data_IF_022380307505
#
_entry.id   IF_022380307505
#
_cell.length_a   1.000
_cell.length_b   1.000
_cell.length_c   1.000
_cell.angle_alpha   90.00
_cell.angle_beta   90.00
_cell.angle_gamma   90.00
#
_symmetry.space_group_name_H-M   'P 1'
#
loop_
_entity.id
_entity.type
_entity.pdbx_description
1 polymer ?
#
# COMPACT_ATOMS: atom_id res chain seq x y z
N UNK A 1 13.29 27.70 6.00
CA UNK A 1 12.17 26.71 5.30
C UNK A 1 12.57 26.39 4.20
N UNK A 2 12.75 25.03 4.23
CA UNK A 2 13.19 24.17 2.92
C UNK A 2 11.58 24.49 1.78
N UNK A 3 11.99 25.02 0.67
CA UNK A 3 10.73 24.91 0.01
C UNK A 3 10.44 23.36 -0.86
N UNK A 4 8.93 23.60 0.00
CA UNK A 4 8.54 22.20 -0.54
C UNK A 4 7.81 22.00 -1.54
N UNK A 5 7.51 20.87 -2.20
CA UNK A 5 6.95 20.71 -3.65
C UNK A 5 5.48 21.06 -3.34
N UNK A 6 4.64 22.01 -4.29
CA UNK A 6 3.44 22.21 -4.59
C UNK A 6 2.64 21.12 -4.54
N UNK A 7 3.51 19.66 -5.14
CA UNK A 7 2.90 18.38 -4.96
C UNK A 7 2.96 17.43 -4.16
N UNK A 8 3.03 17.87 -2.98
CA UNK A 8 3.50 17.26 -2.08
C UNK A 8 2.33 16.34 -1.50
N UNK A 9 1.23 17.47 -1.24
CA UNK A 9 -0.30 17.30 -0.21
C UNK A 9 -1.05 16.58 -1.12
N UNK A 10 -0.97 16.62 -2.44
CA UNK A 10 -2.39 15.85 -3.54
C UNK A 10 -1.03 14.82 -3.48
N UNK A 11 0.17 14.46 -3.38
CA UNK A 11 1.13 13.07 -3.84
C UNK A 11 0.43 12.11 -2.82
N UNK A 12 0.59 13.15 -1.02
CA UNK A 12 -0.10 12.42 0.06
C UNK A 12 -1.58 11.96 -0.48
N UNK A 13 -2.59 12.48 -0.56
CA UNK A 13 -3.58 12.55 -0.22
C UNK A 13 -3.90 10.91 -1.43
N UNK A 14 -2.93 11.02 -3.23
CA UNK A 14 -3.05 9.64 -3.97
C UNK A 14 -2.29 8.68 -3.39
N UNK A 15 -1.58 8.32 -2.63
CA UNK A 15 -0.72 7.81 -2.14
C UNK A 15 -1.65 6.39 -1.25
N UNK A 16 -2.44 7.70 -0.03
CA UNK A 16 -3.55 7.18 0.03
C UNK A 16 -4.48 6.40 -0.83
N UNK A 17 -5.37 6.82 -1.60
CA UNK A 17 -6.04 6.50 -2.50
C UNK A 17 -5.21 5.09 -3.39
N UNK A 18 -4.08 5.00 -3.72
CA UNK A 18 -3.28 4.13 -4.43
C UNK A 18 -2.68 2.89 -3.53
N UNK A 19 -2.84 3.11 -1.80
CA UNK A 19 -2.04 1.92 -1.13
C UNK A 19 -3.27 1.24 -0.73
N UNK A 20 -4.76 0.77 -1.51
CA UNK A 20 -5.46 -0.32 -0.80
C UNK A 20 -6.06 -0.74 -1.80
N UNK A 21 -6.91 -0.24 -3.02
CA UNK A 21 -7.53 -0.10 -4.00
C UNK A 21 -6.77 -1.41 -4.74
N UNK A 22 -5.53 -1.60 -5.00
CA UNK A 22 -5.18 -2.48 -5.96
C UNK A 22 -5.03 -4.04 -5.15
N UNK A 23 -5.25 -3.96 -3.61
CA UNK A 23 -5.43 -4.93 -3.57
C UNK A 23 -6.53 -5.81 -2.53
N UNK A 24 -7.27 -4.72 -2.25
CA UNK A 24 -8.72 -4.88 -1.43
C UNK A 24 -9.74 -5.11 -2.41
N UNK A 25 -9.52 -4.93 -4.03
CA UNK A 25 -10.70 -5.39 -5.22
C UNK A 25 -10.48 -6.62 -5.43
N UNK A 26 -9.02 -7.22 -5.39
CA UNK A 26 -8.60 -8.72 -5.75
C UNK A 26 -9.47 -9.89 -5.16
N UNK A 27 -9.90 -9.88 -3.73
CA UNK A 27 -11.02 -10.84 -3.43
C UNK A 27 -11.87 -10.65 -4.27
N UNK A 28 -12.59 -9.54 -4.50
CA UNK A 28 -14.24 -9.37 -4.98
C UNK A 28 -14.27 -10.06 -6.21
N UNK A 29 -13.31 -10.04 -6.90
CA UNK A 29 -12.61 -10.73 -8.20
C UNK A 29 -12.45 -11.48 -8.69
N UNK A 30 -12.30 -12.26 -7.67
CA UNK A 30 -11.76 -13.53 -7.72
C UNK A 30 -12.13 -14.47 -8.90
N UNK A 31 -13.28 -14.69 -8.92
CA UNK A 31 -14.49 -15.25 -9.79
C UNK A 31 -14.02 -15.14 -10.77
N UNK A 32 -14.48 -13.55 -11.08
CA UNK A 32 -14.37 -13.09 -12.80
C UNK A 32 -12.69 -13.71 -13.48
N UNK A 33 -11.71 -13.40 -12.59
CA UNK A 33 -10.49 -13.72 -12.80
C UNK A 33 -10.36 -15.54 -13.08
N UNK A 34 -10.79 -16.07 -12.46
CA UNK A 34 -10.85 -17.23 -12.51
C UNK A 34 -11.83 -18.02 -14.15
N UNK A 35 -12.65 -17.23 -14.03
CA UNK A 35 -13.24 -17.43 -15.13
C UNK A 35 -12.64 -17.33 -16.54
N UNK A 36 -11.91 -16.06 -16.46
CA UNK A 36 -11.64 -15.64 -17.75
C UNK A 36 -10.31 -16.02 -17.64
N UNK A 37 -9.32 -16.74 -16.71
CA UNK A 37 -7.82 -17.31 -17.03
C UNK A 37 -8.45 -19.13 -17.57
N UNK A 38 -9.66 -19.55 -17.14
CA UNK A 38 -10.18 -20.90 -16.89
C UNK A 38 -9.39 -21.68 -15.81
N UNK A 39 -9.10 -21.31 -14.54
CA UNK A 39 -8.48 -21.96 -13.60
C UNK A 39 -9.09 -21.85 -12.28
N UNK A 40 -8.93 -22.93 -11.10
CA UNK A 40 -10.04 -22.68 -10.41
C UNK A 40 -10.01 -21.60 -9.42
N UNK A 41 -10.67 -21.56 -8.90
CA UNK A 41 -10.95 -19.97 -7.54
C UNK A 41 -9.96 -20.85 -6.58
N UNK A 42 -10.42 -21.73 -6.32
CA UNK A 42 -9.35 -22.48 -5.18
C UNK A 42 -8.14 -22.12 -5.21
N UNK A 43 -6.95 -22.04 -6.31
CA UNK A 43 -6.10 -22.22 -7.15
C UNK A 43 -5.65 -20.58 -6.96
N UNK A 44 -6.62 -19.36 -7.00
CA UNK A 44 -6.36 -17.95 -6.61
C UNK A 44 -6.57 -17.65 -5.33
N UNK A 45 -6.41 -18.14 -4.40
CA UNK A 45 -7.23 -17.73 -3.20
C UNK A 45 -5.81 -17.47 -2.24
N UNK A 46 -4.89 -18.35 -2.31
CA UNK A 46 -3.28 -17.79 -2.67
C UNK A 46 -3.05 -16.02 -2.81
N UNK A 47 -3.23 -15.59 -4.01
CA UNK A 47 -3.47 -13.99 -4.53
C UNK A 47 -3.62 -13.19 -3.82
N UNK A 48 -4.79 -13.50 -2.58
CA UNK A 48 -5.31 -12.63 -1.45
C UNK A 48 -4.41 -12.36 -0.04
N UNK A 49 -3.54 -13.39 -0.13
CA UNK A 49 -2.53 -13.73 1.23
C UNK A 49 -0.90 -13.26 0.61
N UNK A 50 -0.67 -13.44 -0.62
CA UNK A 50 0.72 -12.93 -0.88
C UNK A 50 0.83 -11.40 -0.58
N UNK A 51 -0.20 -10.31 -0.76
CA UNK A 51 -0.16 -9.18 -0.35
C UNK A 51 0.67 -9.13 1.14
N UNK A 52 -0.29 -9.47 2.19
CA UNK A 52 0.19 -9.58 3.56
C UNK A 52 1.52 -10.53 4.20
N UNK A 53 2.19 -11.37 3.21
CA UNK A 53 3.42 -11.72 3.09
C UNK A 53 4.37 -11.10 2.86
N UNK A 54 4.17 -10.15 1.69
CA UNK A 54 5.14 -9.09 1.60
C UNK A 54 5.25 -8.05 2.50
N UNK A 55 4.02 -7.56 3.09
CA UNK A 55 4.09 -6.71 4.36
C UNK A 55 4.79 -7.08 5.08
N UNK A 56 4.77 -8.45 5.83
CA UNK A 56 5.63 -8.69 6.61
C UNK A 56 6.92 -8.98 6.49
N UNK A 57 7.57 -9.25 5.49
CA UNK A 57 8.51 -9.18 4.98
C UNK A 57 9.41 -7.67 4.70
N UNK A 58 8.26 -6.81 3.81
CA UNK A 58 8.91 -5.72 3.70
C UNK A 58 9.25 -4.49 4.58
N UNK A 59 8.25 -4.68 5.77
CA UNK A 59 8.22 -3.93 6.33
C UNK A 59 9.06 -3.99 7.46
N UNK A 60 9.79 -4.89 7.28
CA UNK A 60 11.40 -4.88 8.69
C UNK A 60 12.41 -4.59 7.84
N UNK A 61 12.79 -4.27 6.58
CA UNK A 61 13.57 -3.72 5.76
C UNK A 61 13.82 -2.10 4.86
N UNK A 62 12.31 -1.87 5.57
CA UNK A 62 11.83 -0.68 4.66
C UNK A 62 12.84 0.40 5.38
N UNK A 63 12.89 0.33 6.92
CA UNK A 63 13.69 1.38 7.33
C UNK A 63 15.00 1.65 7.18
N UNK A 64 16.14 0.81 6.99
CA UNK A 64 16.95 -0.04 6.60
C UNK A 64 17.56 0.44 5.04
N UNK A 65 16.41 0.28 4.22
CA UNK A 65 16.15 0.93 2.89
C UNK A 65 16.16 2.62 2.62
N UNK A 66 15.55 3.20 3.36
CA UNK A 66 15.21 4.48 3.67
C UNK A 66 16.47 5.34 4.35
N UNK A 67 17.10 4.47 5.61
CA UNK A 67 18.40 5.14 5.91
C UNK A 67 19.45 5.35 4.54
N UNK A 68 19.44 3.91 3.37
CA UNK A 68 20.19 4.33 2.44
C UNK A 68 19.88 5.47 1.17
N UNK A 69 18.72 4.94 0.56
CA UNK A 69 18.55 5.64 -0.28
C UNK A 69 17.74 6.63 -0.17
N UNK A 70 17.16 6.97 0.96
CA UNK A 70 16.37 8.04 1.22
C UNK A 70 14.66 7.84 0.84
N UNK A 71 13.86 8.83 2.06
CA UNK A 71 12.43 8.36 1.84
C UNK A 71 12.03 8.93 0.57
N UNK A 72 12.39 9.86 -0.17
CA UNK A 72 11.32 10.84 -1.36
C UNK A 72 11.80 9.81 -2.34
N UNK A 73 12.95 9.40 -2.26
CA UNK A 73 13.51 8.24 -3.58
C UNK A 73 13.16 6.72 -3.02
N UNK A 74 12.48 6.38 -2.28
CA UNK A 74 11.81 5.19 -2.00
C UNK A 74 10.63 5.63 -2.22
N UNK A 75 10.18 6.52 -1.84
CA UNK A 75 8.81 6.62 -2.66
C UNK A 75 8.42 6.20 -3.47
N UNK A 76 9.46 6.86 -5.27
CA UNK A 76 9.65 7.04 -6.12
C UNK A 76 9.95 5.73 -7.00
N UNK A 77 10.57 4.69 -6.57
CA UNK A 77 10.84 3.37 -6.62
C UNK A 77 9.87 2.51 -6.09
N UNK A 78 9.03 2.78 -5.12
CA UNK A 78 8.01 1.92 -4.74
C UNK A 78 6.80 1.96 -5.12
N UNK A 79 6.64 3.53 -5.84
CA UNK A 79 5.44 3.43 -6.77
C UNK A 79 5.57 3.32 -8.11
N UNK A 80 6.84 3.75 -8.85
CA UNK A 80 6.74 3.11 -10.26
C UNK A 80 6.61 1.26 -9.92
N UNK A 81 7.32 0.25 -9.07
CA UNK A 81 7.05 -1.05 -9.05
C UNK A 81 5.75 -1.22 -9.01
N UNK A 82 4.80 -0.11 -7.80
CA UNK A 82 3.18 -0.44 -7.36
C UNK A 82 2.66 -0.68 -9.32
N UNK A 83 2.98 0.53 -10.07
CA UNK A 83 2.15 0.89 -11.29
C UNK A 83 2.78 -0.36 -12.33
N UNK A 84 4.09 -1.24 -12.49
CA UNK A 84 4.94 -1.84 -13.23
C UNK A 84 3.57 -3.02 -12.74
N UNK A 85 4.13 -3.31 -10.79
CA UNK A 85 3.33 -4.80 -10.57
C UNK A 85 1.79 -4.51 -11.40
N UNK A 86 1.26 -3.56 -11.40
CA UNK A 86 -0.35 -3.70 -10.92
C UNK A 86 -0.64 -4.03 -12.53
N UNK A 87 0.58 -3.31 -14.00
CA UNK A 87 0.57 -3.60 -15.20
C UNK A 87 0.61 -5.19 -15.52
N UNK A 88 1.65 -5.61 -14.95
CA UNK A 88 2.25 -7.58 -15.93
C UNK A 88 0.97 -8.27 -15.03
N UNK A 89 -0.04 -7.79 -14.31
CA UNK A 89 -1.30 -8.96 -13.95
C UNK A 89 -2.15 -9.37 -14.90
N UNK A 90 -1.98 -7.73 -15.95
CA UNK A 90 -3.23 -8.66 -17.31
C UNK A 90 -2.79 -9.38 -18.28
N UNK A 91 -1.13 -9.68 -17.95
CA UNK A 91 -0.54 -10.76 -19.33
C UNK A 91 -1.18 -12.17 -19.07
N UNK A 92 -0.89 -12.94 -17.84
CA UNK A 92 -1.03 -14.24 -17.49
C UNK A 92 -0.95 -14.15 -16.09
N UNK A 93 -1.28 -15.57 -15.66
CA UNK A 93 -1.40 -16.22 -14.30
C UNK A 93 -0.25 -16.24 -13.64
N UNK A 94 1.11 -16.98 -14.19
CA UNK A 94 2.46 -16.71 -13.56
C UNK A 94 2.66 -14.83 -13.20
N UNK A 95 2.71 -14.30 -14.43
CA UNK A 95 2.57 -12.76 -14.42
C UNK A 95 1.75 -11.93 -13.10
N UNK A 96 0.72 -12.93 -12.80
CA UNK A 96 -0.28 -12.21 -11.71
C UNK A 96 -0.14 -11.94 -10.46
N UNK A 97 0.21 -13.62 -10.62
CA UNK A 97 1.56 -13.76 -8.81
C UNK A 97 2.04 -12.75 -8.74
N UNK A 98 3.29 -12.86 -9.59
CA UNK A 98 4.41 -11.59 -9.61
C UNK A 98 3.70 -10.13 -9.66
N UNK A 99 3.03 -9.88 -10.25
CA UNK A 99 2.97 -8.83 -9.69
C UNK A 99 2.09 -8.17 -9.01
N UNK A 100 1.23 -9.57 -8.07
CA UNK A 100 0.81 -8.91 -6.62
C UNK A 100 1.34 -9.27 -5.36
N UNK A 101 2.71 -10.12 -5.59
CA UNK A 101 3.69 -9.65 -5.14
C UNK A 101 4.75 -8.32 -5.07
N UNK A 102 5.38 -8.08 -6.22
CA UNK A 102 5.31 -6.57 -6.73
C UNK A 102 4.55 -5.50 -5.80
N UNK A 103 3.09 -5.50 -5.95
CA UNK A 103 2.00 -4.75 -5.52
C UNK A 103 2.25 -4.49 -3.99
N UNK A 104 2.23 -5.86 -3.70
CA UNK A 104 2.15 -6.28 -2.00
C UNK A 104 3.85 -5.36 -1.10
N UNK A 105 4.94 -5.50 -2.20
CA UNK A 105 5.90 -5.19 -1.40
C UNK A 105 5.79 -3.55 -1.29
N UNK A 106 5.42 -3.16 -2.61
CA UNK A 106 5.47 -1.69 -2.59
C UNK A 106 4.80 -1.02 -1.70
N UNK A 107 3.55 -1.68 -1.64
CA UNK A 107 2.64 -0.82 -0.61
C UNK A 107 2.83 -1.13 0.65
N UNK A 108 3.62 -2.50 1.51
CA UNK A 108 4.33 -2.41 2.23
C UNK A 108 5.43 -1.32 2.51
N UNK A 109 6.42 -1.10 1.80
CA UNK A 109 7.57 -0.01 2.05
C UNK A 109 6.56 1.42 2.16
N UNK A 110 5.73 1.65 1.38
CA UNK A 110 4.94 3.25 1.15
C UNK A 110 4.60 3.37 3.05
N UNK A 111 3.65 2.21 3.21
CA UNK A 111 2.46 2.57 4.75
C UNK A 111 3.68 2.33 6.00
N UNK A 112 4.82 1.59 5.70
CA UNK A 112 5.64 2.02 6.79
C UNK A 112 6.08 3.30 6.89
N UNK A 113 6.47 3.61 5.81
CA UNK A 113 7.39 4.54 6.05
C UNK A 113 6.90 6.31 5.71
N UNK A 114 4.90 6.19 5.00
CA UNK A 114 4.41 7.20 5.09
C UNK A 114 4.37 8.42 6.36
N UNK A 115 4.24 8.02 7.82
CA UNK A 115 4.44 8.47 8.80
C UNK A 115 5.90 9.31 9.00
N UNK A 116 6.84 8.69 8.63
CA UNK A 116 8.00 9.44 8.61
C UNK A 116 8.67 10.32 7.51
N UNK A 117 7.70 10.04 6.31
CA UNK A 117 8.03 11.09 5.40
C UNK A 117 7.12 12.10 5.70
N UNK A 118 5.98 12.09 6.22
CA UNK A 118 5.19 13.30 6.48
C UNK A 118 5.65 14.03 7.70
N UNK A 119 6.42 13.49 8.72
CA UNK A 119 7.23 13.99 9.83
C UNK A 119 8.23 14.67 9.23
N UNK A 120 9.05 14.29 8.45
CA UNK A 120 10.60 14.45 7.65
C UNK A 120 10.02 16.09 6.90
N UNK A 121 9.05 16.62 6.26
CA UNK A 121 8.77 17.26 5.47
C UNK A 121 7.47 18.21 5.87
N UNK A 122 6.84 17.91 6.92
CA UNK A 122 5.89 18.76 7.36
C UNK A 122 5.47 18.56 8.84
N UNK A 123 6.76 18.75 10.03
CA UNK A 123 6.24 18.00 11.11
C UNK A 123 5.25 18.89 12.12
N UNK A 124 4.90 20.02 11.67
CA UNK A 124 3.80 20.63 12.26
C UNK A 124 2.41 20.60 12.06
N UNK A 125 2.36 19.35 10.79
CA UNK A 125 0.83 19.13 9.97
C UNK A 125 0.92 17.85 10.21
N UNK A 126 1.65 16.78 11.21
CA UNK A 126 1.59 15.38 11.10
C UNK A 126 0.18 14.77 11.26
N UNK A 127 -0.41 15.24 12.29
CA UNK A 127 -2.22 14.86 12.48
C UNK A 127 -2.61 15.52 11.27
N UNK A 128 -2.76 16.20 10.58
CA UNK A 128 -3.59 16.66 9.87
C UNK A 128 -3.03 15.98 8.48
N UNK A 129 -1.92 15.37 7.92
CA UNK A 129 -1.24 14.65 6.35
C UNK A 129 -1.93 13.30 7.21
N UNK A 130 -1.66 12.99 8.26
CA UNK A 130 -1.91 11.53 8.47
C UNK A 130 -3.43 11.19 8.62
N UNK A 131 -4.64 12.26 9.35
CA UNK A 131 -5.74 12.32 8.98
C UNK A 131 -6.54 12.12 7.44
N UNK A 132 -5.98 12.94 7.05
CA UNK A 132 -6.01 13.48 5.66
C UNK A 132 -5.56 11.86 4.45
N UNK A 133 -4.46 11.25 4.59
CA UNK A 133 -4.02 10.13 3.60
C UNK A 133 -4.76 8.55 4.45
N UNK A 134 -5.24 8.64 5.65
CA UNK A 134 -5.54 7.61 6.30
C UNK A 134 -7.25 7.86 5.76
N UNK A 135 -8.43 8.77 5.83
CA UNK A 135 -9.15 9.06 5.68
C UNK A 135 -9.68 9.20 3.85
N UNK A 136 -8.61 9.52 2.76
CA UNK A 136 -8.49 9.28 1.58
C UNK A 136 -8.18 7.96 1.38
N UNK A 137 -7.66 6.99 2.21
CA UNK A 137 -7.46 5.08 1.80
C UNK A 137 -9.16 4.48 2.14
N UNK A 138 -9.70 5.05 2.98
CA UNK A 138 -10.47 5.11 3.54
C UNK A 138 -11.53 4.95 2.60
N UNK A 139 -11.61 6.24 1.89
CA UNK A 139 -13.17 6.31 1.36
C UNK A 139 -12.85 5.41 -0.50
N UNK A 140 -11.50 5.45 -0.82
CA UNK A 140 -11.09 5.29 -2.17
C UNK A 140 -11.41 3.63 -1.59
N UNK A 141 -11.28 2.80 -0.71
CA UNK A 141 -11.26 1.60 -0.54
C UNK A 141 -13.11 1.02 -0.50
N UNK A 142 -13.71 1.89 -0.12
CA UNK A 142 -15.26 1.57 -0.07
C UNK A 142 -15.73 1.88 -1.49
N UNK A 143 -15.26 3.15 -2.22
CA UNK A 143 -15.53 3.32 -3.57
C UNK A 143 -15.11 2.55 -4.77
N UNK A 144 -14.02 1.92 -4.37
CA UNK A 144 -13.08 0.68 -5.35
C UNK A 144 -13.89 -0.54 -4.87
N UNK A 145 -14.45 -0.73 -3.84
CA UNK A 145 -15.11 -2.16 -3.29
C UNK A 145 -16.34 -2.15 -4.11
N UNK A 146 -17.23 -0.86 -4.04
CA UNK A 146 -18.65 -0.65 -4.48
C UNK A 146 -18.73 -0.58 -6.11
N UNK A 147 -17.76 -0.35 -6.54
CA UNK A 147 -17.24 -0.04 -8.23
C UNK A 147 -17.05 -1.11 -8.46
N UNK A 148 -16.24 -1.89 -7.97
CA UNK A 148 -15.51 -2.97 -8.55
C UNK A 148 -16.60 -4.12 -9.34
N UNK A 149 -17.41 -4.99 -9.00
CA UNK A 149 -18.83 -5.65 -9.53
C UNK A 149 -19.16 -4.78 -10.79
N UNK A 150 -19.86 -3.95 -10.71
CA UNK A 150 -20.66 -2.89 -11.87
C UNK A 150 -19.28 -2.73 -12.82
N UNK A 151 -18.28 -2.53 -12.13
CA UNK A 151 -16.61 -2.44 -13.40
C UNK A 151 -16.96 -3.23 -14.01
N UNK A 152 -16.68 -4.65 -13.15
CA UNK A 152 -15.85 -5.88 -14.04
C UNK A 152 -17.28 -6.48 -14.48
N UNK A 153 -18.54 -6.47 -14.64
CA UNK A 153 -19.85 -7.05 -15.45
C UNK A 153 -19.78 -5.85 -16.98
N UNK A 154 -19.25 -4.64 -16.71
CA UNK A 154 -19.76 -3.54 -17.94
C UNK A 154 -18.37 -3.57 -18.84
N UNK A 155 -17.19 -4.40 -18.42
CA UNK A 155 -16.06 -4.76 -19.31
C UNK A 155 -15.66 -5.97 -19.14
N UNK A 156 -14.25 -6.31 -18.27
CA UNK A 156 -14.38 -7.16 -17.68
C UNK A 156 -13.32 -7.17 -16.45
N UNK A 157 -12.52 -8.03 -15.22
CA UNK A 157 -11.40 -7.93 -14.86
C UNK A 157 -10.22 -7.39 -14.98
N UNK A 158 -9.98 -7.22 -16.57
CA UNK A 158 -8.93 -6.82 -16.92
C UNK A 158 -9.15 -5.21 -17.34
N UNK A 159 -10.74 -4.65 -17.31
CA UNK A 159 -10.67 -3.29 -17.05
C UNK A 159 -10.53 -2.47 -16.05
N UNK A 160 -11.36 -3.41 -15.26
CA UNK A 160 -11.31 -2.71 -13.44
C UNK A 160 -9.19 -2.96 -13.08
N UNK A 161 -8.29 -3.55 -13.27
CA UNK A 161 -7.01 -3.76 -13.08
C UNK A 161 -6.79 -2.60 -13.80
N UNK A 162 -6.74 -2.36 -15.30
CA UNK A 162 -6.50 -1.41 -15.91
C UNK A 162 -6.41 0.17 -15.83
N UNK A 163 -8.01 -0.04 -15.21
CA UNK A 163 -8.29 1.55 -14.45
C UNK A 163 -6.92 1.68 -13.14
N UNK A 164 -7.55 0.51 -12.16
CA UNK A 164 -6.19 0.71 -10.64
C UNK A 164 -4.72 1.07 -11.30
N UNK A 165 -4.74 0.21 -12.45
CA UNK A 165 -2.75 1.02 -12.92
C UNK A 165 -2.47 2.10 -13.44
N UNK A 166 -4.01 2.70 -13.57
CA UNK A 166 -3.99 4.15 -13.98
C UNK A 166 -3.51 5.03 -13.42
N UNK A 167 -4.73 4.65 -12.45
CA UNK A 167 -4.32 5.69 -10.76
C UNK A 167 -3.27 5.56 -10.19
N UNK A 168 -2.50 4.00 -10.09
CA UNK A 168 -1.13 3.97 -9.53
C UNK A 168 0.09 4.84 -10.63
N UNK A 169 -0.52 5.14 -11.92
CA UNK A 169 0.53 5.29 -13.15
C UNK A 169 0.06 7.51 -12.46
N UNK A 170 -1.08 7.82 -12.27
CA UNK A 170 -1.71 9.02 -11.77
C UNK A 170 -0.76 9.36 -10.50
N UNK A 171 -1.13 8.82 -9.55
CA UNK A 171 -0.51 8.74 -8.48
C UNK A 171 1.41 9.14 -8.45
N UNK A 172 2.14 8.08 -9.22
CA UNK A 172 3.40 7.92 -9.47
C UNK A 172 3.80 9.56 -10.54
N UNK A 173 3.22 9.49 -11.17
CA UNK A 173 3.16 11.19 -12.26
C UNK A 173 2.94 12.20 -11.48
N UNK A 174 2.33 12.16 -10.16
CA UNK A 174 2.26 13.58 -9.09
C UNK A 174 2.93 13.63 -8.55
N UNK A 175 3.52 12.29 -7.89
CA UNK A 175 4.48 12.19 -6.57
C UNK A 175 6.36 12.75 -7.24
N UNK A 176 6.20 12.26 -9.01
CA UNK A 176 7.29 12.47 -9.13
C UNK A 176 8.21 13.45 -9.06
N UNK A 177 7.62 15.56 -9.00
CA UNK A 177 8.43 16.21 -8.12
C UNK A 177 9.16 15.89 -7.42
N UNK A 178 8.53 15.13 -6.56
CA UNK A 178 9.23 15.13 -4.71
C UNK A 178 10.32 14.61 -4.85
N UNK A 179 10.29 13.83 -5.92
CA UNK A 179 11.85 12.85 -5.89
C UNK A 179 13.27 13.70 -5.38
N UNK A 180 13.08 15.42 -6.50
CA UNK A 180 14.15 15.86 -6.18
C UNK A 180 14.95 16.64 -4.23
N UNK A 181 13.48 16.16 -3.73
CA UNK A 181 13.64 16.92 -2.16
C UNK A 181 13.93 15.43 -1.56
N UNK A 182 15.19 14.93 -1.11
CA UNK A 182 15.32 13.71 -0.44
C UNK A 182 16.12 13.64 0.69
N UNK A 183 15.12 13.22 2.00
CA UNK A 183 15.36 13.43 3.43
C UNK A 183 15.89 11.75 3.57
N UNK A 184 17.05 11.66 3.82
CA UNK A 184 17.09 10.42 4.19
C UNK A 184 17.00 10.80 6.06
N UNK A 185 16.83 8.98 6.93
CA UNK A 185 16.26 8.76 7.71
C UNK A 185 17.53 8.62 8.89
N UNK A 186 17.83 9.86 9.80
CA UNK A 186 18.90 9.29 10.57
C UNK A 186 19.31 8.10 10.91
N UNK A 187 20.45 7.53 10.80
CA UNK A 187 20.90 6.35 11.82
C UNK A 187 19.94 6.38 12.72
N UNK A 188 18.98 5.02 13.57
CA UNK A 188 18.65 4.81 14.58
C UNK A 188 20.34 4.73 15.55
N UNK A 189 20.75 6.02 16.36
CA UNK A 189 21.43 5.79 17.18
C UNK A 189 21.18 4.68 18.39
N UNK A 190 21.73 3.95 18.33
CA UNK A 190 21.60 2.41 19.72
C UNK A 190 21.45 3.47 21.01
N UNK A 191 20.25 4.54 20.83
CA UNK A 191 19.81 4.72 22.14
C UNK A 191 19.41 3.28 22.78
N UNK A 192 20.68 2.61 23.95
CA UNK A 192 20.04 1.94 24.37
C UNK A 192 18.96 2.71 25.45
N UNK A 193 17.95 2.06 24.49
CA UNK A 193 16.58 2.46 25.52
C UNK A 193 16.24 1.41 26.91
N UNK A 194 16.83 2.21 27.97
CA UNK A 194 16.79 1.70 29.50
C UNK A 194 15.33 0.73 29.48
N UNK A 195 14.37 1.04 28.73
CA UNK A 195 13.52 0.51 28.86
C UNK A 195 13.03 -0.52 27.89
N UNK A 196 13.14 -1.98 28.16
CA UNK A 196 12.76 -2.80 27.93
C UNK A 196 11.22 -2.88 27.06
N UNK A 197 10.93 -2.27 26.10
CA UNK A 197 9.72 -2.02 25.25
C UNK A 197 8.90 -3.03 25.82
N UNK A 198 9.82 -4.93 25.69
CA UNK A 198 8.84 -5.93 25.51
C UNK A 198 8.30 -5.67 27.59
N UNK A 199 8.92 -5.25 28.19
CA UNK A 199 8.44 -5.92 29.30
C UNK A 199 7.06 -4.41 30.30
N UNK A 200 6.62 -3.36 29.20
CA UNK A 200 5.94 -2.85 29.11
C UNK A 200 4.64 -3.46 28.90
N UNK A 201 3.85 -3.55 29.73
CA UNK A 201 2.04 -3.95 29.48
C UNK A 201 1.39 -2.94 28.20
N UNK A 202 1.37 -1.97 28.82
CA UNK A 202 0.81 -0.92 27.47
C UNK A 202 1.35 -1.30 25.89
N UNK A 203 2.56 -1.62 25.77
CA UNK A 203 3.03 -1.92 24.57
C UNK A 203 2.44 -2.94 23.81
N UNK A 204 2.17 -4.09 24.82
CA UNK A 204 1.79 -5.51 24.45
C UNK A 204 0.15 -5.07 24.32
N UNK A 205 -0.73 -4.58 25.10
CA UNK A 205 -2.16 -3.89 24.80
C UNK A 205 -2.08 -3.48 23.63
N UNK A 206 -1.44 -2.44 23.41
CA UNK A 206 -1.04 -1.73 21.54
C UNK A 206 -1.17 -2.91 20.43
N UNK A 207 -0.08 -3.64 20.68
CA UNK A 207 0.14 -4.71 19.26
C UNK A 207 -0.66 -6.01 19.73
N UNK A 208 -1.39 -5.94 20.83
CA UNK A 208 -2.68 -7.56 20.68
C UNK A 208 -4.10 -6.63 20.30
N UNK A 209 -4.17 -5.29 20.44
CA UNK A 209 -5.44 -4.64 19.60
C UNK A 209 -5.11 -4.21 18.52
N UNK A 210 -4.03 -4.04 17.99
CA UNK A 210 -4.08 -4.01 16.72
C UNK A 210 -3.71 -5.44 16.05
N UNK A 211 -3.45 -6.26 16.13
CA UNK A 211 -3.26 -7.74 15.85
C UNK A 211 -4.48 -8.01 15.55
N UNK A 212 -5.48 -8.01 16.77
CA UNK A 212 -6.92 -8.08 16.61
C UNK A 212 -7.60 -6.96 15.49
N UNK A 213 -7.64 -5.41 15.35
CA UNK A 213 -8.48 -5.46 14.57
C UNK A 213 -7.49 -5.23 13.29
N UNK A 214 -6.42 -5.89 13.32
CA UNK A 214 -6.17 -6.35 11.49
C UNK A 214 -6.67 -7.57 11.00
N UNK A 215 -7.00 -8.48 11.87
CA UNK A 215 -7.26 -9.79 11.76
C UNK A 215 -8.95 -9.54 11.60
N UNK A 216 -9.90 -8.95 11.99
CA UNK A 216 -10.94 -8.69 11.65
C UNK A 216 -11.15 -8.10 10.37
N UNK A 217 -10.00 -6.74 10.72
CA UNK A 217 -10.73 -6.16 8.92
C UNK A 217 -10.44 -7.12 7.91
N UNK A 218 -9.56 -7.74 7.86
CA UNK A 218 -8.82 -8.76 6.55
C UNK A 218 -9.97 -10.19 6.35
N UNK A 219 -9.98 -10.34 7.67
CA UNK A 219 -10.94 -11.47 7.56
C UNK A 219 -12.49 -11.07 6.92
N UNK A 220 -12.80 -9.82 7.42
CA UNK A 220 -14.12 -9.71 7.01
C UNK A 220 -14.28 -9.36 5.70
N UNK A 221 -12.64 -8.56 4.98
CA UNK A 221 -12.20 -8.19 3.99
C UNK A 221 -12.49 -9.23 2.38
N UNK A 222 -11.65 -10.23 3.32
CA UNK A 222 -11.60 -11.66 2.71
C UNK A 222 -12.84 -12.66 2.61
N UNK A 223 -14.17 -12.88 3.38
CA UNK A 223 -15.14 -13.51 3.72
C UNK A 223 -15.99 -13.00 3.12
N UNK A 224 -16.63 -11.52 3.22
CA UNK A 224 -17.77 -11.21 3.51
C UNK A 224 -18.15 -10.81 1.89
N UNK A 225 -17.15 -10.58 0.66
CA UNK A 225 -17.86 -10.92 -0.36
C UNK A 225 -18.18 -11.70 -1.30
N UNK A 226 -17.70 -13.21 -0.40
CA UNK A 226 -18.47 -14.31 -0.90
C UNK A 226 -19.97 -14.55 -0.42
#
# INVERSE_FOLDING_TARGET
MKKQSLFFVPGIILIGVSLRTPFTVLPIILGDISQGLGVEVSSLGVLTSLPLLMFTLFSLFSTRLAQKIGLEHLFTYSLFFLTIGSLIRLINLPLLYLGTLMVGASIAVINVLLPSLIQANQPKKIGFLTTLYVTSMGIATALASYLAVPITQASSWKGLIILLTLLCLATFLVWLPNHRYNHRLAPQTKQKSKTKVMHNKQVWAVIVFAGFQSLLFYTAMTWLPT
#
